data_IF_498432101007
#
_entry.id   IF_498432101007
#
_cell.length_a   1.000
_cell.length_b   1.000
_cell.length_c   1.000
_cell.angle_alpha   90.00
_cell.angle_beta   90.00
_cell.angle_gamma   90.00
#
_symmetry.space_group_name_H-M   'P 1'
#
loop_
_entity.id
_entity.type
_entity.pdbx_description
1 polymer ?
#
# COMPACT_ATOMS: atom_id res chain seq x y z
N UNK A 1 20.56 6.45 -19.84
CA UNK A 1 19.58 5.28 -18.93
C UNK A 1 18.33 6.04 -18.90
N UNK A 2 17.02 5.41 -18.92
CA UNK A 2 15.68 5.76 -19.10
C UNK A 2 15.30 5.51 -17.71
N UNK A 3 15.11 6.78 -16.89
CA UNK A 3 14.69 7.10 -15.26
C UNK A 3 13.17 6.67 -15.41
N UNK A 4 13.12 5.19 -14.61
CA UNK A 4 11.48 4.48 -14.44
C UNK A 4 11.36 4.17 -12.91
N UNK A 5 10.14 4.53 -12.81
CA UNK A 5 9.02 4.64 -11.59
C UNK A 5 8.46 3.08 -11.62
N UNK A 6 8.59 2.17 -11.08
CA UNK A 6 7.08 1.56 -10.95
C UNK A 6 6.63 1.54 -9.39
N UNK A 7 5.19 1.65 -9.16
CA UNK A 7 4.70 2.08 -8.14
C UNK A 7 3.91 0.60 -7.70
N UNK A 8 3.74 0.12 -7.02
CA UNK A 8 3.11 -0.92 -6.09
C UNK A 8 2.22 -0.96 -5.01
N UNK A 9 0.64 -1.01 -5.82
CA UNK A 9 -0.63 -0.38 -4.55
C UNK A 9 -1.17 -1.33 -4.71
N UNK A 10 -2.41 -1.32 -3.50
CA UNK A 10 -3.02 -2.40 -3.47
C UNK A 10 -3.27 -2.59 -1.92
N UNK A 11 -4.20 -3.40 -1.35
CA UNK A 11 -4.79 -3.66 0.16
C UNK A 11 -3.32 -4.61 0.86
N UNK A 12 -3.80 -4.08 2.40
CA UNK A 12 -3.16 -4.89 3.07
C UNK A 12 -3.16 -6.27 2.94
N UNK A 13 -1.97 -6.73 3.07
CA UNK A 13 -1.55 -7.93 2.79
C UNK A 13 -1.36 -8.49 1.51
N UNK A 14 -1.65 -7.56 0.30
CA UNK A 14 -1.28 -8.23 -1.11
C UNK A 14 -0.52 -9.19 -1.81
N UNK A 15 0.94 -8.47 -0.87
CA UNK A 15 2.44 -9.22 -1.10
C UNK A 15 3.23 -7.53 -2.22
N UNK A 16 2.57 -6.68 -1.93
CA UNK A 16 3.56 -5.57 -2.61
C UNK A 16 5.04 -5.51 -2.00
N UNK A 17 4.92 -5.47 -0.67
CA UNK A 17 6.51 -5.58 0.08
C UNK A 17 7.23 -6.66 -0.55
N UNK A 18 6.64 -7.71 -0.67
CA UNK A 18 7.52 -8.98 -1.51
C UNK A 18 7.62 -8.93 -2.75
N UNK A 19 7.32 -8.02 -3.40
CA UNK A 19 7.56 -8.28 -4.71
C UNK A 19 8.12 -6.70 -4.99
N UNK A 20 8.15 -5.86 -3.93
CA UNK A 20 9.34 -4.69 -3.93
C UNK A 20 10.58 -5.48 -3.70
N UNK A 21 10.51 -6.10 -2.50
CA UNK A 21 12.01 -6.79 -2.09
C UNK A 21 12.84 -7.76 -2.90
N UNK A 22 11.87 -8.84 -4.13
CA UNK A 22 12.01 -9.36 -4.89
C UNK A 22 12.81 -8.58 -6.05
N UNK A 23 12.01 -7.09 -6.62
CA UNK A 23 12.48 -6.59 -7.73
C UNK A 23 13.93 -5.75 -6.98
N UNK A 24 13.81 -5.26 -6.00
CA UNK A 24 15.67 -5.08 -5.30
C UNK A 24 16.32 -5.91 -5.05
N UNK A 25 16.19 -7.36 -4.54
CA UNK A 25 18.09 -8.32 -3.74
C UNK A 25 17.86 -8.90 -5.19
N UNK A 26 17.25 -9.15 -6.08
CA UNK A 26 16.86 -10.08 -7.85
C UNK A 26 17.14 -9.43 -9.02
N UNK A 27 16.95 -8.30 -9.09
CA UNK A 27 16.20 -7.20 -9.90
C UNK A 27 16.96 -6.04 -10.42
N UNK A 28 17.94 -5.58 -9.54
CA UNK A 28 18.75 -4.57 -8.70
C UNK A 28 17.87 -3.24 -8.94
N UNK A 29 16.62 -3.08 -9.03
CA UNK A 29 15.72 -1.83 -8.29
C UNK A 29 16.10 -1.25 -7.20
N UNK A 30 16.14 -0.22 -7.01
CA UNK A 30 16.62 0.80 -6.51
C UNK A 30 15.44 1.15 -5.37
N UNK A 31 15.93 1.34 -3.73
CA UNK A 31 15.43 1.42 -2.80
C UNK A 31 15.26 2.63 -2.43
N UNK A 32 14.01 3.75 -2.11
CA UNK A 32 13.89 4.18 -1.72
C UNK A 32 13.53 4.75 0.08
N UNK A 33 14.55 5.38 0.31
CA UNK A 33 14.29 5.69 1.57
C UNK A 33 13.36 6.75 2.22
N UNK A 34 11.85 6.75 2.67
CA UNK A 34 10.72 7.63 2.27
C UNK A 34 11.52 8.94 3.86
N UNK A 35 10.88 10.23 3.67
CA UNK A 35 11.05 11.40 4.76
C UNK A 35 9.37 10.95 5.69
N UNK A 36 10.18 11.28 6.84
CA UNK A 36 8.82 11.34 7.93
C UNK A 36 8.84 12.56 8.93
N UNK A 37 7.36 12.99 9.08
CA UNK A 37 7.56 14.11 10.67
C UNK A 37 7.54 13.13 11.98
N UNK A 38 7.09 11.76 11.74
CA UNK A 38 6.60 11.04 13.20
C UNK A 38 8.36 10.61 14.08
N UNK A 39 8.66 10.97 14.78
CA UNK A 39 9.47 10.44 16.16
C UNK A 39 10.00 8.97 15.43
N UNK A 40 11.46 8.88 15.49
CA UNK A 40 11.89 7.56 15.27
C UNK A 40 11.38 6.81 16.92
N UNK A 41 11.37 5.48 15.94
CA UNK A 41 10.88 4.24 17.35
C UNK A 41 12.50 4.31 18.15
N UNK A 42 12.46 3.84 18.74
CA UNK A 42 13.88 2.93 19.76
C UNK A 42 15.03 2.49 18.57
N UNK A 43 14.26 1.67 18.05
CA UNK A 43 15.00 0.95 17.25
C UNK A 43 15.10 1.14 15.31
N UNK A 44 14.68 2.21 15.21
CA UNK A 44 14.84 3.05 14.05
C UNK A 44 16.00 3.81 14.03
N UNK A 45 16.84 3.87 12.71
CA UNK A 45 17.82 4.62 12.17
C UNK A 45 17.70 5.61 11.28
N UNK A 46 17.88 6.99 11.21
CA UNK A 46 17.65 8.00 10.82
C UNK A 46 18.27 7.89 9.58
N UNK A 47 17.79 8.26 8.18
CA UNK A 47 18.62 7.60 6.33
C UNK A 47 18.49 6.53 6.27
N UNK A 48 17.68 5.46 7.38
CA UNK A 48 17.86 3.44 7.12
C UNK A 48 17.02 3.67 7.29
N UNK A 49 15.95 3.50 7.65
CA UNK A 49 14.60 3.62 7.94
C UNK A 49 13.72 4.59 7.39
N UNK A 50 13.71 6.01 7.72
CA UNK A 50 12.97 7.22 7.00
C UNK A 50 14.60 8.12 7.50
N UNK A 51 13.78 9.17 6.89
CA UNK A 51 14.57 10.26 7.18
C UNK A 51 13.81 10.97 8.00
N UNK A 52 13.78 10.97 9.57
CA UNK A 52 13.28 11.94 10.03
C UNK A 52 13.39 13.03 10.00
N UNK A 53 12.17 14.12 9.93
CA UNK A 53 12.18 15.55 9.93
C UNK A 53 11.50 16.34 10.49
N UNK A 54 11.55 17.69 11.06
CA UNK A 54 10.54 18.46 11.58
C UNK A 54 9.41 18.88 10.49
N UNK A 55 7.97 18.64 11.41
CA UNK A 55 6.73 18.99 10.53
C UNK A 55 6.99 20.18 9.56
N UNK A 56 8.14 21.73 10.23
CA UNK A 56 8.25 22.71 9.34
C UNK A 56 9.00 22.44 8.42
N UNK A 57 10.24 21.47 8.25
CA UNK A 57 10.86 21.01 7.23
C UNK A 57 10.20 20.05 6.42
N UNK A 58 9.29 19.40 6.33
CA UNK A 58 8.65 18.67 5.52
C UNK A 58 7.85 19.14 5.03
N UNK A 59 7.17 20.60 5.28
CA UNK A 59 5.86 21.26 4.60
C UNK A 59 7.12 22.33 4.00
N UNK A 60 8.33 22.68 4.41
CA UNK A 60 8.93 23.45 3.74
C UNK A 60 9.28 22.57 1.99
N UNK A 61 9.92 21.25 2.24
CA UNK A 61 10.00 20.59 1.07
C UNK A 61 8.86 20.85 0.14
N UNK A 62 7.73 20.04 0.39
CA UNK A 62 6.24 20.14 -0.27
C UNK A 62 6.31 21.52 -0.64
N UNK A 63 6.44 22.54 0.22
CA UNK A 63 6.38 23.96 -0.88
C UNK A 63 7.13 23.97 -1.72
N UNK A 64 8.30 23.81 -1.53
CA UNK A 64 9.68 23.97 -2.76
C UNK A 64 9.42 22.48 -3.96
N UNK A 65 8.06 22.23 -3.84
CA UNK A 65 8.44 21.14 -5.09
C UNK A 65 9.20 19.69 -4.93
N UNK A 66 10.25 19.64 -4.00
CA UNK A 66 10.88 18.60 -3.51
C UNK A 66 10.46 17.13 -3.45
N UNK A 67 8.79 17.26 -2.65
CA UNK A 67 8.46 15.44 -2.87
C UNK A 67 7.63 15.25 -4.03
N UNK A 68 8.48 13.65 -4.32
CA UNK A 68 7.44 13.12 -5.56
C UNK A 68 6.19 12.92 -5.12
N UNK A 69 6.03 12.60 -3.73
CA UNK A 69 4.87 11.77 -3.36
C UNK A 69 4.74 12.17 -1.78
N UNK A 70 3.74 12.60 -1.24
CA UNK A 70 3.29 12.68 0.19
C UNK A 70 1.84 12.59 0.68
N UNK A 71 1.56 12.41 1.78
CA UNK A 71 0.33 11.98 2.33
C UNK A 71 0.60 12.40 4.03
N UNK A 72 -0.59 12.74 4.70
CA UNK A 72 -0.47 12.84 6.02
C UNK A 72 -1.90 11.38 5.99
N UNK A 73 -0.85 11.08 7.72
CA UNK A 73 -1.78 10.06 8.26
C UNK A 73 -1.62 10.22 10.18
N UNK A 74 -2.73 10.11 10.46
CA UNK A 74 -2.98 10.60 11.93
C UNK A 74 -2.42 11.70 12.89
N UNK A 75 -2.01 12.43 12.03
CA UNK A 75 -1.36 13.69 12.15
C UNK A 75 0.12 13.62 12.10
N UNK A 76 0.99 12.48 11.24
CA UNK A 76 2.02 12.67 11.00
C UNK A 76 2.38 12.48 9.56
N UNK A 77 3.21 13.20 8.61
CA UNK A 77 3.87 13.25 7.03
C UNK A 77 4.51 12.48 6.75
N UNK A 78 4.18 11.46 5.78
CA UNK A 78 5.22 10.35 5.00
C UNK A 78 5.59 11.06 3.46
N UNK A 79 6.55 10.71 3.26
CA UNK A 79 6.69 10.92 1.52
C UNK A 79 7.57 10.39 0.98
N UNK A 80 8.50 10.36 -0.32
CA UNK A 80 9.27 10.32 -0.73
C UNK A 80 9.97 11.54 -1.20
N UNK A 81 11.26 12.17 -1.24
CA UNK A 81 12.01 13.23 -2.00
C UNK A 81 12.64 12.87 -3.62
N UNK A 82 12.47 13.56 -4.43
CA UNK A 82 12.57 13.50 -5.81
C UNK A 82 14.27 13.42 -6.03
N UNK A 83 14.94 13.73 -5.05
CA UNK A 83 16.09 13.63 -4.38
C UNK A 83 16.59 12.03 -4.22
N UNK A 84 16.03 11.55 -3.89
CA UNK A 84 15.68 9.86 -3.83
C UNK A 84 15.66 9.30 -4.83
N UNK A 85 14.64 9.34 -5.29
CA UNK A 85 14.71 8.65 -7.00
C UNK A 85 16.28 9.06 -7.78
N UNK A 86 16.17 10.25 -7.98
CA UNK A 86 17.44 11.15 -8.91
C UNK A 86 18.91 9.78 -8.69
N UNK A 87 18.63 10.13 -7.23
CA UNK A 87 20.32 9.29 -6.67
C UNK A 87 20.44 7.76 -7.36
N UNK A 88 18.79 7.27 -7.01
CA UNK A 88 18.86 5.44 -7.98
C UNK A 88 19.11 5.37 -9.63
N UNK A 89 18.55 6.84 -10.07
CA UNK A 89 18.22 6.82 -11.30
C UNK A 89 19.94 7.16 -11.62
N UNK A 90 20.85 7.97 -11.61
CA UNK A 90 22.32 8.31 -11.42
C UNK A 90 22.76 6.79 -11.11
N UNK A 91 22.79 6.00 -10.13
CA UNK A 91 23.46 4.92 -10.23
C UNK A 91 22.83 3.75 -11.11
N UNK A 92 21.77 3.83 -12.30
CA UNK A 92 21.50 2.53 -13.16
C UNK A 92 20.49 1.85 -12.37
N UNK A 93 19.59 2.38 -11.83
CA UNK A 93 18.72 2.12 -10.71
C UNK A 93 17.43 2.41 -10.88
N UNK A 94 16.71 1.54 -11.46
CA UNK A 94 15.02 2.05 -11.70
C UNK A 94 14.50 1.62 -10.35
N UNK A 95 13.22 2.35 -9.89
CA UNK A 95 13.01 2.53 -8.60
C UNK A 95 11.35 1.63 -8.64
N UNK A 96 11.50 1.02 -7.55
CA UNK A 96 10.16 0.35 -7.09
C UNK A 96 9.70 0.40 -5.81
N UNK A 97 8.14 1.44 -5.79
CA UNK A 97 7.73 1.82 -4.10
C UNK A 97 6.50 1.69 -4.46
N UNK A 98 6.73 1.31 -2.65
CA UNK A 98 4.65 1.10 -2.26
C UNK A 98 4.58 2.02 -1.87
N UNK A 99 3.72 2.20 -2.53
CA UNK A 99 2.45 3.54 -2.06
C UNK A 99 1.03 3.46 -1.97
N UNK A 100 -0.04 4.10 -1.41
CA UNK A 100 -1.67 3.81 -1.45
C UNK A 100 -1.74 4.78 -2.83
N UNK A 101 -2.94 4.63 -3.51
CA UNK A 101 -3.79 5.02 -4.25
C UNK A 101 -3.11 6.35 -4.30
N UNK A 102 -3.36 7.64 -3.82
CA UNK A 102 -2.68 8.87 -3.79
C UNK A 102 -1.76 9.23 -3.99
N UNK A 103 -0.57 8.31 -3.33
CA UNK A 103 0.55 8.26 -3.63
C UNK A 103 1.02 7.88 -5.19
N UNK A 104 0.76 6.85 -5.55
CA UNK A 104 0.43 6.36 -7.07
C UNK A 104 0.18 7.66 -7.98
N UNK A 105 -0.76 8.19 -7.60
CA UNK A 105 -1.48 9.30 -8.93
C UNK A 105 0.08 10.39 -8.13
N UNK A 106 0.04 10.66 -7.70
CA UNK A 106 1.81 11.43 -7.53
C UNK A 106 2.70 11.59 -7.56
N UNK A 107 2.85 10.15 -7.83
CA UNK A 107 4.45 9.43 -8.44
C UNK A 107 4.09 9.47 -10.04
N UNK A 108 3.34 9.35 -10.38
CA UNK A 108 3.02 9.12 -12.24
C UNK A 108 2.84 10.61 -12.61
N UNK A 109 2.58 11.63 -11.62
CA UNK A 109 2.45 13.12 -12.67
C UNK A 109 3.33 13.51 -11.96
N UNK A 110 4.03 13.50 -11.15
CA UNK A 110 4.90 14.38 -10.67
C UNK A 110 6.20 13.62 -11.85
N UNK A 111 6.66 12.45 -11.97
CA UNK A 111 7.40 11.92 -12.72
C UNK A 111 7.48 12.20 -14.00
N UNK A 112 6.34 12.13 -14.46
CA UNK A 112 6.03 12.57 -16.13
C UNK A 112 6.30 14.41 -15.99
N UNK A 113 6.32 14.68 -15.57
CA UNK A 113 6.46 16.36 -15.10
C UNK A 113 7.88 16.37 -15.48
N UNK A 114 8.77 15.90 -14.52
CA UNK A 114 10.08 15.77 -14.72
C UNK A 114 10.76 14.85 -16.29
N UNK A 115 10.08 14.33 -17.02
CA UNK A 115 10.16 13.54 -17.92
C UNK A 115 10.72 11.97 -17.42
N UNK A 116 10.59 11.75 -16.53
CA UNK A 116 10.70 9.68 -15.68
C UNK A 116 9.76 9.35 -16.79
N UNK A 117 9.90 7.70 -16.72
CA UNK A 117 8.93 6.72 -16.82
C UNK A 117 8.22 6.36 -15.65
N UNK A 118 7.24 6.35 -15.49
CA UNK A 118 6.04 5.74 -14.70
C UNK A 118 5.06 4.61 -14.73
N UNK A 119 5.35 3.27 -14.28
CA UNK A 119 4.16 1.96 -14.08
C UNK A 119 3.82 2.12 -13.13
N UNK A 120 2.04 2.24 -12.98
CA UNK A 120 1.24 1.68 -12.34
C UNK A 120 0.70 0.39 -11.75
N UNK A 121 1.20 -0.13 -10.95
CA UNK A 121 0.85 -2.11 -10.47
C UNK A 121 0.02 -1.86 -9.28
N UNK A 122 -1.18 -2.42 -9.75
CA UNK A 122 -1.95 -2.46 -8.38
C UNK A 122 -2.09 -4.02 -8.33
N UNK A 123 -1.62 -4.60 -7.11
CA UNK A 123 -1.92 -6.24 -6.23
C UNK A 123 -3.01 -6.04 -5.91
N UNK A 124 -4.03 -6.47 -6.34
CA UNK A 124 -5.75 -6.75 -5.41
C UNK A 124 -5.37 -8.16 -4.60
N UNK A 125 -6.16 -8.15 -3.71
CA UNK A 125 -6.01 -8.77 -2.38
C UNK A 125 -7.56 -8.97 -1.78
N UNK A 126 -8.57 -10.13 -1.99
CA UNK A 126 -9.79 -10.23 -1.94
C UNK A 126 -9.78 -10.11 -0.26
N UNK A 127 -11.15 -9.45 0.39
CA UNK A 127 -11.09 -9.19 1.58
C UNK A 127 -10.77 -10.47 2.28
N UNK A 128 -11.44 -11.88 2.05
CA UNK A 128 -11.04 -13.06 2.74
C UNK A 128 -9.57 -13.34 2.73
N UNK A 129 -9.08 -13.39 1.91
CA UNK A 129 -7.72 -13.31 2.04
C UNK A 129 -6.77 -12.47 2.77
N UNK A 130 -7.13 -11.21 3.19
CA UNK A 130 -6.27 -10.39 3.47
C UNK A 130 -6.80 -10.48 5.27
N UNK A 131 -8.29 -10.98 5.33
CA UNK A 131 -8.88 -11.44 6.63
C UNK A 131 -8.11 -12.54 7.48
N UNK A 132 -7.60 -13.77 6.21
CA UNK A 132 -6.78 -15.23 6.53
C UNK A 132 -5.31 -14.43 7.06
N UNK A 133 -5.33 -13.71 6.32
CA UNK A 133 -3.47 -13.33 6.32
C UNK A 133 -3.26 -12.34 8.08
N UNK A 134 -4.06 -11.49 8.38
CA UNK A 134 -4.21 -10.74 9.20
C UNK A 134 -4.62 -11.67 10.44
N UNK A 135 -5.21 -12.71 10.20
CA UNK A 135 -5.43 -13.90 11.49
C UNK A 135 -4.33 -14.80 11.84
N UNK A 136 -3.52 -15.30 10.58
CA UNK A 136 -2.36 -15.94 10.93
C UNK A 136 -1.23 -14.83 11.73
N UNK A 137 -1.02 -13.03 11.06
CA UNK A 137 -0.18 -12.64 11.83
C UNK A 137 -0.69 -12.78 12.94
N UNK A 138 -1.91 -12.15 13.44
CA UNK A 138 -2.43 -11.88 14.64
C UNK A 138 -2.01 -13.13 15.83
N UNK A 139 -2.26 -14.71 15.40
CA UNK A 139 -1.85 -15.75 15.81
C UNK A 139 -0.05 -15.39 16.45
N UNK A 140 0.78 -15.26 15.64
CA UNK A 140 2.12 -15.17 16.06
C UNK A 140 2.44 -13.88 16.89
N UNK A 141 1.51 -12.71 16.57
CA UNK A 141 1.21 -11.47 17.98
C UNK A 141 1.14 -11.36 19.16
N UNK A 142 0.16 -12.32 18.94
CA UNK A 142 -0.62 -12.55 20.40
C UNK A 142 0.34 -13.30 21.32
N UNK A 143 1.29 -14.00 21.04
CA UNK A 143 1.95 -14.57 21.75
C UNK A 143 2.59 -13.83 23.04
N UNK A 144 3.05 -12.26 22.77
CA UNK A 144 4.07 -11.44 23.15
C UNK A 144 2.72 -10.98 24.32
N UNK A 145 1.57 -10.15 23.75
CA UNK A 145 1.14 -9.47 23.96
C UNK A 145 -0.36 -9.25 23.37
N UNK A 146 -1.50 -10.39 23.76
CA UNK A 146 -3.22 -10.54 23.15
C UNK A 146 -3.61 -9.35 23.18
N UNK A 147 -3.60 -8.68 24.07
CA UNK A 147 -4.51 -6.98 24.58
C UNK A 147 -4.45 -6.41 22.80
N UNK A 148 -2.86 -5.80 23.17
CA UNK A 148 -2.41 -4.99 21.81
C UNK A 148 -2.44 -6.07 20.51
N UNK A 149 -1.93 -6.92 20.18
CA UNK A 149 -1.98 -7.57 19.23
C UNK A 149 -3.50 -7.84 18.88
N UNK A 150 -4.26 -7.76 19.29
CA UNK A 150 -5.74 -7.52 19.00
C UNK A 150 -6.63 -6.24 18.93
N UNK A 151 -5.90 -5.32 19.13
CA UNK A 151 -6.18 -4.00 18.92
C UNK A 151 -5.68 -3.31 17.38
N UNK A 152 -4.18 -4.01 17.26
CA UNK A 152 -3.38 -3.75 16.21
C UNK A 152 -4.44 -4.33 14.85
N UNK A 153 -4.36 -5.84 15.16
CA UNK A 153 -4.53 -6.37 14.32
C UNK A 153 -6.44 -6.14 14.08
N UNK A 154 -7.35 -5.76 15.11
CA UNK A 154 -8.58 -4.92 14.57
C UNK A 154 -8.75 -3.82 13.84
N UNK A 155 -7.46 -2.69 13.97
CA UNK A 155 -6.97 -1.71 13.38
C UNK A 155 -7.03 -1.97 11.84
N UNK A 156 -6.57 -2.80 11.12
CA UNK A 156 -5.75 -3.33 10.19
C UNK A 156 -7.62 -4.29 9.41
N UNK A 157 -8.13 -5.01 9.98
CA UNK A 157 -9.29 -5.84 9.61
C UNK A 157 -10.24 -4.49 9.27
N UNK A 158 -10.12 -3.71 9.97
CA UNK A 158 -11.09 -2.52 9.70
C UNK A 158 -10.98 -1.69 8.09
N UNK A 159 -9.48 -1.44 8.14
CA UNK A 159 -8.98 -0.69 6.74
C UNK A 159 -9.39 -1.59 5.60
N UNK A 160 -8.96 -2.80 5.69
CA UNK A 160 -9.07 -4.22 5.16
C UNK A 160 -10.52 -4.20 4.49
N UNK A 161 -11.47 -4.30 5.32
CA UNK A 161 -12.86 -4.45 5.02
C UNK A 161 -13.28 -2.63 4.86
N UNK A 162 -13.03 -1.99 4.46
CA UNK A 162 -13.66 -0.47 4.43
C UNK A 162 -12.56 0.37 2.71
N UNK A 163 -12.06 1.18 3.53
CA UNK A 163 -10.74 1.99 2.24
C UNK A 163 -10.37 0.94 1.41
N UNK A 164 -9.93 0.11 1.85
CA UNK A 164 -8.79 -0.56 0.61
C UNK A 164 -9.11 -1.38 -0.44
N UNK A 165 -10.58 -1.76 0.42
CA UNK A 165 -11.76 -2.76 -0.79
C UNK A 165 -11.87 -1.82 -2.03
N UNK A 166 -12.07 -0.26 -2.01
CA UNK A 166 -11.94 0.54 -3.00
C UNK A 166 -10.73 1.20 -3.71
N UNK A 167 -9.65 0.54 -3.23
CA UNK A 167 -8.42 0.91 -3.94
C UNK A 167 -8.23 0.87 -4.90
N UNK A 168 -8.87 -0.27 -5.66
CA UNK A 168 -8.96 -0.94 -7.00
C UNK A 168 -9.43 -0.47 -8.26
N UNK A 169 -10.36 0.78 -7.59
CA UNK A 169 -11.43 1.43 -8.39
C UNK A 169 -10.58 3.12 -7.95
N UNK A 170 -9.94 3.35 -7.29
CA UNK A 170 -9.47 5.20 -6.78
C UNK A 170 -8.71 5.19 -7.71
N UNK A 171 -7.82 4.52 -8.69
CA UNK A 171 -7.00 5.14 -9.33
C UNK A 171 -7.08 4.11 -10.68
N UNK A 172 -6.53 4.82 -12.06
CA UNK A 172 -6.20 4.35 -12.77
C UNK A 172 -4.81 3.23 -12.47
N UNK A 173 -5.03 1.75 -13.13
CA UNK A 173 -3.71 1.26 -12.90
C UNK A 173 -3.41 0.90 -14.08
N UNK A 174 -1.98 1.04 -14.80
CA UNK A 174 -1.32 0.23 -16.41
C UNK A 174 -1.22 -1.69 -15.86
N UNK A 175 -1.27 -1.78 -14.94
CA UNK A 175 -1.01 -3.38 -14.82
C UNK A 175 -1.81 -3.85 -13.45
N UNK A 176 -2.64 -4.74 -13.26
CA UNK A 176 -3.31 -5.36 -12.12
C UNK A 176 -3.01 -7.18 -12.08
N UNK A 177 -2.98 -7.01 -10.89
CA UNK A 177 -2.32 -8.57 -10.60
C UNK A 177 -3.06 -9.28 -9.68
N UNK A 178 -3.24 -10.40 -9.56
CA UNK A 178 -4.01 -10.56 -8.01
C UNK A 178 -2.71 -10.90 -6.98
N UNK A 179 -3.21 -11.10 -5.46
CA UNK A 179 -2.06 -11.42 -4.74
C UNK A 179 -1.61 -12.72 -4.96
N UNK A 180 -0.52 -12.63 -4.94
CA UNK A 180 0.51 -14.23 -4.59
C UNK A 180 0.20 -14.73 -3.44
N UNK A 181 0.17 -16.10 -3.41
CA UNK A 181 -0.31 -17.28 -2.67
C UNK A 181 1.06 -17.99 -2.54
N UNK A 182 1.33 -18.20 -3.70
CA UNK A 182 2.73 -19.07 -3.54
C UNK A 182 3.92 -18.15 -3.85
N UNK A 183 5.46 -18.33 -3.78
CA UNK A 183 6.56 -17.92 -4.30
C UNK A 183 6.31 -17.99 -5.87
N UNK A 184 5.77 -19.12 -6.50
CA UNK A 184 6.06 -18.85 -8.26
C UNK A 184 5.01 -18.01 -8.72
N UNK A 185 3.46 -17.53 -7.49
CA UNK A 185 2.52 -16.65 -8.22
C UNK A 185 3.48 -15.33 -7.76
N UNK A 186 4.53 -14.92 -7.04
CA UNK A 186 5.20 -13.76 -6.88
C UNK A 186 5.76 -13.39 -7.46
N UNK A 187 7.02 -14.79 -8.38
CA UNK A 187 8.30 -14.78 -8.94
C UNK A 187 7.31 -14.09 -10.51
N UNK A 188 6.03 -15.00 -10.74
CA UNK A 188 5.65 -14.35 -12.03
C UNK A 188 4.98 -12.89 -11.94
N UNK A 189 4.25 -12.31 -10.85
CA UNK A 189 3.83 -10.99 -11.10
C UNK A 189 5.88 -10.29 -11.51
N UNK A 190 6.44 -10.84 -10.44
CA UNK A 190 8.07 -9.86 -10.96
C UNK A 190 8.11 -10.13 -12.47
N UNK A 191 7.65 -11.34 -13.62
CA UNK A 191 8.34 -11.26 -14.70
C UNK A 191 7.54 -10.22 -15.34
N UNK A 192 6.22 -10.21 -15.22
CA UNK A 192 5.43 -9.63 -16.01
C UNK A 192 5.47 -7.94 -15.75
N UNK A 193 5.75 -7.36 -14.03
CA UNK A 193 6.47 -6.21 -14.08
C UNK A 193 7.77 -5.54 -14.79
N UNK A 194 8.40 -6.99 -14.64
CA UNK A 194 10.23 -6.61 -15.51
C UNK A 194 9.71 -6.41 -17.24
N UNK A 195 8.87 -7.30 -17.91
CA UNK A 195 8.34 -7.39 -19.25
C UNK A 195 8.07 -5.82 -19.42
N UNK A 196 7.09 -5.21 -18.65
CA UNK A 196 6.49 -4.11 -19.25
C UNK A 196 7.58 -3.34 -18.96
N UNK A 197 8.60 -2.99 -17.65
CA UNK A 197 8.98 -1.83 -17.41
C UNK A 197 10.37 -2.09 -18.90
N UNK A 198 10.95 -3.68 -19.23
CA UNK A 198 11.79 -3.47 -20.78
C UNK A 198 10.59 -2.56 -22.16
N UNK A 199 9.35 -2.92 -22.06
CA UNK A 199 9.05 -2.27 -22.88
C UNK A 199 8.74 -0.87 -23.54
N UNK A 200 9.26 -0.07 -21.73
CA UNK A 200 8.59 1.31 -21.43
C UNK A 200 10.58 2.18 -21.71
N UNK A 201 11.34 0.96 -21.22
CA UNK A 201 12.99 1.41 -21.62
C UNK A 201 13.22 1.31 -23.21
N UNK A 202 12.50 0.49 -23.65
CA UNK A 202 12.96 0.17 -25.12
C UNK A 202 12.30 1.20 -26.17
N UNK A 203 11.22 1.67 -25.48
CA UNK A 203 10.22 2.13 -26.22
C UNK A 203 9.10 3.57 -25.51
N UNK A 204 10.11 4.58 -24.79
CA UNK A 204 9.77 5.68 -23.90
C UNK A 204 8.23 6.32 -24.94
N UNK A 205 6.91 5.96 -24.17
CA UNK A 205 6.05 6.50 -24.83
C UNK A 205 5.81 8.37 -24.08
N UNK A 206 5.38 9.21 -24.94
CA UNK A 206 4.70 10.39 -24.36
C UNK A 206 3.47 10.08 -23.37
N UNK A 207 3.53 10.71 -21.93
CA UNK A 207 2.22 10.43 -21.13
C UNK A 207 1.05 10.61 -22.11
N UNK A 208 0.07 9.74 -21.50
CA UNK A 208 -1.70 10.27 -22.35
C UNK A 208 -2.28 9.48 -21.37
N UNK A 209 -2.18 9.19 -20.24
CA UNK A 209 -3.45 8.60 -19.14
C UNK A 209 -3.74 10.26 -18.29
N UNK A 210 -4.80 10.60 -18.18
CA UNK A 210 -5.66 11.43 -17.11
C UNK A 210 -5.24 10.63 -16.06
N UNK A 211 -4.81 11.02 -14.85
CA UNK A 211 -4.49 11.22 -13.40
C UNK A 211 -5.50 11.21 -12.26
N UNK A 212 -6.87 10.29 -12.54
CA UNK A 212 -7.57 10.00 -12.01
C UNK A 212 -7.54 9.25 -10.20
N UNK A 213 -7.73 9.87 -9.45
CA UNK A 213 -8.12 10.15 -7.95
C UNK A 213 -9.60 10.28 -7.51
N UNK A 214 -10.12 8.86 -7.30
CA UNK A 214 -11.28 8.63 -6.72
C UNK A 214 -11.07 8.59 -5.57
N UNK A 215 -11.90 9.47 -4.40
CA UNK A 215 -11.87 9.33 -2.71
C UNK A 215 -12.42 7.73 -2.65
N UNK A 216 -11.93 7.02 -2.05
CA UNK A 216 -12.58 5.77 -1.07
C UNK A 216 -13.55 5.99 -0.13
N UNK A 217 -14.79 5.22 -0.41
CA UNK A 217 -15.84 5.35 0.53
C UNK A 217 -14.96 5.09 2.23
N UNK A 218 -15.18 6.27 3.07
CA UNK A 218 -14.37 5.88 3.93
C UNK A 218 -15.52 5.56 5.06
N UNK A 219 -15.40 4.65 6.27
CA UNK A 219 -16.65 4.60 7.39
C UNK A 219 -16.44 5.87 7.93
N UNK A 220 -17.93 5.83 8.43
CA UNK A 220 -18.17 6.99 9.59
C UNK A 220 -16.87 6.95 10.88
N UNK A 221 -16.83 7.58 11.59
CA UNK A 221 -15.84 7.50 13.18
C UNK A 221 -16.71 6.31 13.52
N UNK A 222 -17.99 6.75 13.68
CA UNK A 222 -18.36 5.91 15.19
C UNK A 222 -18.66 4.52 14.31
N UNK A 223 -18.95 4.05 13.81
CA UNK A 223 -18.78 2.83 12.54
C UNK A 223 -17.61 2.16 12.59
N UNK A 224 -16.40 2.50 11.90
CA UNK A 224 -15.70 2.46 12.23
C UNK A 224 -14.91 1.81 13.49
N UNK A 225 -15.33 2.62 14.90
CA UNK A 225 -14.92 2.48 16.24
C UNK A 225 -16.06 1.28 16.48
N UNK A 226 -16.62 1.11 16.46
CA UNK A 226 -17.68 -0.04 16.92
C UNK A 226 -17.45 -1.23 15.97
N UNK A 227 -17.44 -1.66 14.37
CA UNK A 227 -16.75 -2.80 13.86
C UNK A 227 -15.03 -3.02 14.50
N UNK A 228 -14.49 -2.13 15.25
CA UNK A 228 -12.89 -2.39 15.76
C UNK A 228 -13.16 -3.00 16.75
N UNK A 229 -14.49 -2.74 17.51
CA UNK A 229 -14.50 -3.22 18.97
C UNK A 229 -14.93 -4.59 18.98
N UNK A 230 -15.73 -4.92 17.74
CA UNK A 230 -16.31 -5.87 17.11
C UNK A 230 -15.37 -7.05 16.77
N UNK A 231 -14.06 -6.78 16.16
CA UNK A 231 -12.87 -7.23 15.46
C UNK A 231 -11.87 -7.94 16.79
N UNK A 232 -11.98 -6.82 17.81
CA UNK A 232 -11.54 -6.91 19.05
C UNK A 232 -11.53 -8.32 19.75
N UNK A 233 -13.22 -8.32 20.07
CA UNK A 233 -14.12 -9.69 20.61
C UNK A 233 -13.55 -10.89 19.70
N UNK A 234 -13.66 -11.00 18.12
CA UNK A 234 -13.89 -12.10 18.04
C UNK A 234 -12.27 -12.40 17.94
N UNK A 235 -11.21 -12.09 17.50
CA UNK A 235 -9.78 -11.92 17.54
C UNK A 235 -9.21 -13.03 18.55
N UNK A 236 -10.01 -12.51 20.08
CA UNK A 236 -9.63 -12.67 21.43
C UNK A 236 -10.10 -14.30 21.40
N UNK A 237 -11.15 -14.35 20.90
CA UNK A 237 -12.38 -15.67 20.93
C UNK A 237 -11.68 -16.48 19.94
N UNK A 238 -10.62 -15.88 19.05
CA UNK A 238 -10.11 -17.27 17.99
C UNK A 238 -9.60 -18.03 18.67
N UNK A 239 -9.70 -19.54 18.77
CA UNK A 239 -8.71 -20.90 18.95
C UNK A 239 -8.23 -21.64 18.10
N UNK A 240 -7.71 -22.32 18.26
CA UNK A 240 -6.62 -23.19 17.40
C UNK A 240 -5.67 -22.66 15.92
N UNK A 241 -5.54 -22.90 15.15
CA UNK A 241 -4.70 -22.59 14.21
C UNK A 241 -5.44 -22.67 12.51
N UNK A 242 -6.83 -23.07 12.59
CA UNK A 242 -7.42 -23.10 11.35
C UNK A 242 -7.72 -21.80 10.79
N UNK A 243 -6.71 -21.14 10.39
CA UNK A 243 -6.99 -19.75 9.84
C UNK A 243 -8.01 -19.24 8.76
N UNK A 244 -8.72 -20.38 7.78
CA UNK A 244 -9.98 -20.40 7.45
C UNK A 244 -10.84 -20.47 7.92
N UNK A 245 -11.50 -21.01 9.28
CA UNK A 245 -12.42 -20.69 9.73
C UNK A 245 -12.25 -19.75 10.46
N UNK A 246 -10.63 -19.09 10.86
CA UNK A 246 -10.77 -17.84 11.36
C UNK A 246 -11.15 -16.64 10.16
N UNK A 247 -10.75 -16.64 9.31
CA UNK A 247 -11.29 -15.78 8.33
C UNK A 247 -12.85 -15.60 7.94
N UNK A 248 -13.45 -16.82 7.96
CA UNK A 248 -14.91 -16.68 7.96
C UNK A 248 -15.57 -15.61 9.41
N UNK A 249 -15.04 -16.34 10.16
CA UNK A 249 -15.86 -15.59 11.33
C UNK A 249 -15.65 -14.29 11.48
N UNK A 250 -14.16 -13.21 10.73
CA UNK A 250 -14.18 -12.25 11.25
C UNK A 250 -14.99 -11.61 9.90
N UNK A 251 -15.33 -12.61 8.43
CA UNK A 251 -15.84 -11.88 7.67
C UNK A 251 -17.27 -11.72 8.02
N UNK A 252 -17.67 -12.96 8.99
CA UNK A 252 -19.39 -12.80 9.63
C UNK A 252 -19.31 -11.34 10.50
N UNK A 253 -18.49 -11.17 11.12
CA UNK A 253 -18.27 -9.44 11.80
C UNK A 253 -18.79 -8.24 10.84
N UNK A 254 -17.37 -8.35 9.68
CA UNK A 254 -17.27 -7.63 9.14
C UNK A 254 -19.03 -6.92 7.35
N UNK A 255 -19.87 -8.73 7.57
CA UNK A 255 -20.63 -8.39 6.60
C UNK A 255 -21.64 -7.17 6.70
N UNK A 256 -22.02 -7.15 7.75
CA UNK A 256 -22.82 -5.56 7.94
C UNK A 256 -22.61 -4.68 7.15
N UNK A 257 -21.56 -4.44 6.70
CA UNK A 257 -20.83 -3.28 6.64
C UNK A 257 -20.31 -3.53 5.17
N UNK A 258 -19.98 -4.71 5.00
CA UNK A 258 -19.63 -5.22 3.44
C UNK A 258 -20.86 -4.98 2.48
N UNK A 259 -22.35 -5.13 3.22
CA UNK A 259 -23.50 -5.52 2.50
C UNK A 259 -23.83 -3.75 1.90
N UNK A 260 -23.98 -3.21 3.45
CA UNK A 260 -23.93 -1.81 3.03
C UNK A 260 -23.72 -1.32 2.09
N UNK A 261 -22.37 -1.27 1.71
CA UNK A 261 -21.74 -1.07 0.57
C UNK A 261 -21.75 -1.23 -0.67
N UNK A 262 -22.11 -2.01 -0.84
CA UNK A 262 -22.36 -3.33 -2.12
C UNK A 262 -23.59 -2.32 -2.44
N UNK A 263 -24.84 -2.22 -1.66
CA UNK A 263 -25.93 -1.40 -1.69
C UNK A 263 -25.59 0.26 -2.66
N UNK A 264 -25.01 0.76 -1.84
CA UNK A 264 -24.47 2.17 -2.12
C UNK A 264 -23.61 2.07 -3.37
N UNK A 265 -22.96 1.25 -4.16
CA UNK A 265 -22.53 1.13 -5.51
C UNK A 265 -23.24 1.26 -6.04
N UNK A 266 -24.16 -0.28 -6.30
CA UNK A 266 -25.20 -0.43 -7.11
C UNK A 266 -26.16 1.17 -7.36
N UNK A 267 -26.78 1.74 -5.96
CA UNK A 267 -27.54 2.98 -5.65
C UNK A 267 -26.75 4.28 -6.69
N UNK A 268 -25.60 3.99 -6.96
CA UNK A 268 -25.03 5.32 -7.57
C UNK A 268 -24.32 5.07 -8.98
N UNK A 269 -25.00 3.82 -9.36
CA UNK A 269 -25.06 3.44 -10.64
C UNK A 269 -26.68 3.54 -11.96
N UNK A 270 -27.13 3.94 -11.37
CA UNK A 270 -28.53 4.41 -11.80
C UNK A 270 -28.85 5.73 -11.56
#
# INVERSE_FOLDING_TARGET
MTALIVTLTGPSCSGKSHVAEILSSRHGFGEVTSTTTRDARPNEVNGQHYHFVTPEQFQAAVDAGEMLEHIGFNGQHYGATREAFSTQFARGRPVAIVVEPNGAVQVKRNAEALGWQCITVFIDCPVELAFRRHAERYALERAHDQVKAAGSCAKRLVQAASIERDWRIAADYDHVFGASQTPADADHIVARILEAAERVIAQPAASSSAHRLREPLALGHRDAAHLEARFVEALQGLRGDDHHAHARALLAVAEPVLAERLAAHYSTAI
#
